data_IF_055316725057
#
_entry.id   IF_055316725057
#
_cell.length_a   1.000
_cell.length_b   1.000
_cell.length_c   1.000
_cell.angle_alpha   90.00
_cell.angle_beta   90.00
_cell.angle_gamma   90.00
#
_symmetry.space_group_name_H-M   'P 1'
#
loop_
_entity.id
_entity.type
_entity.pdbx_description
1 polymer ?
#
# COMPACT_ATOMS: atom_id res chain seq x y z
N UNK A 1 7.66 27.73 -8.48
CA UNK A 1 8.30 26.65 -8.67
C UNK A 1 8.08 25.91 -10.03
N UNK A 2 9.25 25.27 -10.73
CA UNK A 2 9.04 24.42 -11.69
C UNK A 2 8.92 23.03 -10.88
N UNK A 3 8.01 21.92 -11.83
CA UNK A 3 8.42 20.47 -11.18
C UNK A 3 9.61 20.23 -10.05
N UNK A 4 10.84 20.15 -11.37
CA UNK A 4 12.33 19.52 -10.53
C UNK A 4 12.68 20.52 -9.23
N UNK A 5 11.98 21.65 -8.78
CA UNK A 5 12.24 22.78 -7.70
C UNK A 5 11.23 21.93 -6.64
N UNK A 6 10.03 21.61 -7.17
CA UNK A 6 9.49 21.59 -6.30
C UNK A 6 9.44 20.12 -5.57
N UNK A 7 10.04 18.98 -6.43
CA UNK A 7 10.50 17.64 -5.21
C UNK A 7 11.64 17.92 -4.69
N UNK A 8 12.96 19.09 -5.29
CA UNK A 8 13.69 19.36 -4.13
C UNK A 8 13.27 19.89 -3.09
N UNK A 9 12.54 20.73 -3.03
CA UNK A 9 11.77 21.53 -1.97
C UNK A 9 11.46 20.11 -1.20
N UNK A 10 10.35 19.16 -1.53
CA UNK A 10 10.00 18.10 -1.00
C UNK A 10 11.11 17.72 -0.12
N UNK A 11 11.94 17.14 -0.62
CA UNK A 11 13.10 16.05 -0.40
C UNK A 11 14.18 16.71 0.38
N UNK A 12 14.20 18.30 0.39
CA UNK A 12 15.08 19.11 1.03
C UNK A 12 14.37 19.87 2.75
N UNK A 13 13.96 20.18 2.16
CA UNK A 13 12.95 21.20 3.15
C UNK A 13 12.03 19.57 4.49
N UNK A 14 11.83 18.68 3.60
CA UNK A 14 11.52 17.28 4.59
C UNK A 14 12.53 16.28 5.09
N UNK A 15 12.83 16.31 6.69
CA UNK A 15 13.69 15.20 6.44
C UNK A 15 13.51 13.78 6.43
N UNK A 16 14.10 12.90 5.20
CA UNK A 16 14.26 11.92 4.73
C UNK A 16 15.03 11.12 5.69
N UNK A 17 14.20 10.17 6.03
CA UNK A 17 14.13 8.95 6.94
C UNK A 17 16.01 8.12 6.18
N UNK A 18 15.86 8.52 5.10
CA UNK A 18 16.99 7.88 4.04
C UNK A 18 18.55 7.99 4.15
N UNK A 19 18.24 9.84 4.59
CA UNK A 19 19.84 10.72 4.75
C UNK A 19 19.55 11.05 6.21
N UNK A 20 19.13 10.95 6.98
CA UNK A 20 19.36 11.91 8.29
C UNK A 20 19.06 10.52 9.42
N UNK A 21 18.84 9.11 9.12
CA UNK A 21 18.43 8.27 10.12
C UNK A 21 17.48 8.35 11.54
N UNK A 22 17.99 8.37 12.47
CA UNK A 22 17.08 8.41 13.50
C UNK A 22 16.48 9.70 13.97
N UNK A 23 17.31 10.79 13.67
CA UNK A 23 16.74 12.01 14.10
C UNK A 23 15.97 12.67 12.85
N UNK A 24 15.89 11.94 12.09
CA UNK A 24 14.46 12.51 11.29
C UNK A 24 12.85 11.92 11.84
N UNK A 25 12.84 10.89 12.41
CA UNK A 25 11.98 10.68 13.27
C UNK A 25 10.82 10.89 14.60
N UNK A 26 10.30 11.81 14.51
CA UNK A 26 9.29 12.23 14.66
C UNK A 26 8.46 11.35 15.79
N UNK A 27 8.45 10.83 16.88
CA UNK A 27 8.09 10.24 17.51
C UNK A 27 6.75 10.21 17.52
N UNK A 28 5.20 10.46 17.11
CA UNK A 28 3.68 10.67 17.07
C UNK A 28 3.35 11.21 15.43
N UNK A 29 1.82 11.30 15.61
CA UNK A 29 1.07 11.67 14.24
C UNK A 29 0.79 13.09 14.73
N UNK A 30 1.34 14.40 15.30
CA UNK A 30 0.84 15.37 16.01
C UNK A 30 0.80 15.99 14.40
N UNK A 31 2.07 16.07 13.50
CA UNK A 31 1.83 16.86 12.51
C UNK A 31 0.90 16.25 11.50
N UNK A 32 0.73 14.85 11.30
CA UNK A 32 -0.12 14.40 10.87
C UNK A 32 -1.95 14.61 10.59
N UNK A 33 -1.94 14.56 12.14
CA UNK A 33 -3.29 15.15 12.05
C UNK A 33 -3.17 16.78 12.24
N UNK A 34 -2.55 17.53 12.24
CA UNK A 34 -2.62 18.90 11.79
C UNK A 34 -2.84 19.24 10.52
N UNK A 35 -2.12 18.33 9.69
CA UNK A 35 -2.46 18.31 7.94
C UNK A 35 -3.40 18.14 7.66
N UNK A 36 -4.04 16.86 8.10
CA UNK A 36 -5.65 16.35 8.32
C UNK A 36 -6.55 17.65 8.36
N UNK A 37 -6.31 17.92 9.79
CA UNK A 37 -7.26 19.09 9.94
C UNK A 37 -7.33 20.74 9.02
N UNK A 38 -6.19 20.35 8.53
CA UNK A 38 -6.47 21.63 7.48
C UNK A 38 -6.87 21.68 6.33
N UNK A 39 -6.84 20.02 5.76
CA UNK A 39 -7.15 19.82 4.30
C UNK A 39 -8.87 19.39 4.42
N UNK A 40 -9.41 19.53 5.83
CA UNK A 40 -10.82 19.20 6.57
C UNK A 40 -11.12 17.38 6.07
N UNK A 41 -9.84 16.88 6.70
CA UNK A 41 -10.15 15.57 7.04
C UNK A 41 -10.69 14.67 5.52
N UNK A 42 -9.72 14.96 4.16
CA UNK A 42 -9.92 14.36 3.40
C UNK A 42 -10.14 12.73 3.39
N UNK A 43 -9.30 11.58 3.62
CA UNK A 43 -9.24 10.48 4.22
C UNK A 43 -10.89 10.57 4.64
N UNK A 44 -11.64 10.99 4.92
CA UNK A 44 -13.27 10.88 5.47
C UNK A 44 -14.23 10.73 4.47
N UNK A 45 -13.47 11.02 3.36
CA UNK A 45 -14.40 11.33 2.06
C UNK A 45 -14.78 9.97 0.90
N UNK A 46 -13.81 8.81 1.30
CA UNK A 46 -13.84 7.78 0.50
C UNK A 46 -13.12 6.67 1.36
N UNK A 47 -13.64 5.19 1.01
CA UNK A 47 -13.50 4.18 1.53
C UNK A 47 -12.07 3.92 1.33
N UNK A 48 -11.49 2.94 2.41
CA UNK A 48 -9.82 2.79 2.21
C UNK A 48 -9.74 1.68 2.66
N UNK A 49 -8.44 0.95 2.32
CA UNK A 49 -8.23 -0.77 2.27
C UNK A 49 -6.49 -0.75 2.97
N UNK A 50 -6.21 -0.73 3.74
CA UNK A 50 -4.99 -0.50 4.65
C UNK A 50 -3.87 -1.58 4.64
N UNK A 51 -2.71 -1.33 3.90
CA UNK A 51 -1.88 -2.45 3.88
C UNK A 51 -0.61 -2.65 4.46
N UNK A 52 -0.10 -3.41 5.49
CA UNK A 52 1.13 -2.87 5.90
C UNK A 52 2.23 -4.81 5.73
N UNK A 53 2.62 -4.89 6.33
CA UNK A 53 3.61 -5.94 5.88
C UNK A 53 5.27 -5.48 5.73
N UNK A 54 6.16 -6.92 5.50
CA UNK A 54 7.63 -6.67 5.21
C UNK A 54 7.97 -6.27 3.86
N UNK A 55 7.50 -7.36 2.95
CA UNK A 55 7.31 -7.48 2.08
C UNK A 55 6.09 -7.80 1.22
N UNK A 56 5.34 -7.75 0.06
CA UNK A 56 4.45 -7.89 -0.35
C UNK A 56 3.15 -7.02 -0.58
N UNK A 57 3.71 -6.03 0.15
CA UNK A 57 2.65 -4.76 0.20
C UNK A 57 2.07 -4.14 -1.18
N UNK A 58 2.96 -3.82 -1.74
CA UNK A 58 3.08 -3.14 -3.26
C UNK A 58 2.35 -4.16 -3.92
N UNK A 59 2.75 -4.91 -4.22
CA UNK A 59 2.37 -6.18 -5.44
C UNK A 59 0.62 -6.50 -4.87
N UNK A 60 0.82 -6.93 -3.30
CA UNK A 60 -1.22 -6.53 -2.58
C UNK A 60 -1.43 -5.61 -3.40
N UNK A 61 -1.70 -3.88 -3.07
CA UNK A 61 -1.76 -3.20 -3.08
C UNK A 61 -2.23 -2.82 -4.79
N UNK A 62 -1.39 -3.18 -5.75
CA UNK A 62 -1.77 -2.83 -7.10
C UNK A 62 -2.62 -3.92 -7.44
N UNK A 63 -2.63 -5.40 -6.79
CA UNK A 63 -3.49 -6.51 -7.06
C UNK A 63 -5.15 -5.85 -6.98
N UNK A 64 -5.01 -5.52 -5.88
CA UNK A 64 -6.45 -5.01 -5.46
C UNK A 64 -6.69 -3.57 -6.25
N UNK A 65 -6.24 -3.06 -6.56
CA UNK A 65 -6.37 -1.71 -6.95
C UNK A 65 -7.07 -1.79 -8.43
N UNK A 66 -6.14 -2.94 -9.02
CA UNK A 66 -6.65 -3.93 -10.24
C UNK A 66 -8.02 -4.14 -10.36
N UNK A 67 -8.09 -5.16 -9.34
CA UNK A 67 -9.32 -6.04 -9.32
C UNK A 67 -10.17 -4.46 -8.85
N UNK A 68 -10.46 -3.75 -8.13
CA UNK A 68 -11.37 -2.54 -7.88
C UNK A 68 -11.99 -1.52 -9.08
N UNK A 69 -10.37 -1.42 -9.58
CA UNK A 69 -10.77 -0.57 -11.14
C UNK A 69 -11.09 -1.52 -12.00
N UNK A 70 -11.15 -3.21 -12.45
CA UNK A 70 -12.04 -3.52 -13.43
C UNK A 70 -13.16 -3.83 -12.72
N UNK A 71 -13.89 -3.72 -11.25
CA UNK A 71 -15.08 -3.83 -11.14
C UNK A 71 -15.63 -2.26 -10.87
N UNK A 72 -15.55 -1.44 -12.10
CA UNK A 72 -15.66 -0.22 -11.87
C UNK A 72 -15.41 0.74 -11.00
N UNK A 73 -14.59 0.78 -9.84
CA UNK A 73 -14.50 1.87 -9.13
C UNK A 73 -13.38 3.14 -9.34
N UNK A 74 -13.89 4.12 -8.53
CA UNK A 74 -12.46 4.99 -9.16
C UNK A 74 -11.67 4.70 -8.16
N UNK A 75 -10.44 4.43 -8.41
CA UNK A 75 -9.63 3.77 -7.14
C UNK A 75 -8.78 4.65 -6.55
N UNK A 76 -8.15 5.16 -5.93
CA UNK A 76 -6.97 5.40 -5.40
C UNK A 76 -6.02 4.39 -5.06
N UNK A 77 -5.00 4.57 -5.45
CA UNK A 77 -3.54 3.74 -4.95
C UNK A 77 -2.24 5.02 -4.40
N UNK A 78 -2.45 4.62 -2.99
CA UNK A 78 -1.05 4.99 -2.35
C UNK A 78 0.38 3.78 -1.95
N UNK A 79 1.36 4.09 -2.73
CA UNK A 79 2.58 2.91 -2.40
C UNK A 79 3.97 3.88 -2.39
N UNK A 80 4.55 2.90 -1.84
CA UNK A 80 6.00 3.67 -1.34
C UNK A 80 7.08 2.44 -1.35
N UNK A 81 8.26 2.46 -1.93
CA UNK A 81 8.69 4.09 -2.56
C UNK A 81 8.59 3.76 -4.29
N UNK A 82 8.52 5.30 -4.78
CA UNK A 82 9.01 4.88 -5.82
C UNK A 82 9.87 4.73 -6.91
N UNK A 83 9.81 3.94 -8.06
CA UNK A 83 11.21 3.62 -8.72
C UNK A 83 11.63 4.62 -9.64
N UNK A 84 10.87 5.56 -10.52
CA UNK A 84 11.76 6.04 -11.72
C UNK A 84 10.98 7.71 -11.18
N UNK A 85 9.74 7.80 -10.77
CA UNK A 85 9.66 9.51 -10.45
C UNK A 85 8.07 9.29 -9.17
N UNK A 86 8.38 10.14 -8.80
CA UNK A 86 7.85 10.66 -7.40
C UNK A 86 6.30 10.36 -7.53
N UNK A 87 5.40 10.64 -9.03
CA UNK A 87 3.80 11.13 -8.67
C UNK A 87 3.51 9.21 -8.74
N UNK A 88 4.53 7.97 -9.13
CA UNK A 88 4.35 7.01 -8.65
C UNK A 88 3.43 6.38 -7.56
N UNK A 89 3.66 7.49 -6.37
CA UNK A 89 3.22 7.17 -4.90
C UNK A 89 1.85 7.58 -4.95
N UNK A 90 1.60 8.54 -5.83
CA UNK A 90 0.14 8.77 -6.26
C UNK A 90 -0.58 8.33 -7.04
N UNK A 91 -1.75 7.41 -7.22
CA UNK A 91 -2.58 6.94 -8.81
C UNK A 91 -3.82 7.55 -7.76
N UNK A 92 -4.53 7.58 -9.36
CA UNK A 92 -6.39 7.71 -9.43
C UNK A 92 -6.16 6.15 -10.79
N UNK A 93 -6.69 5.54 -10.74
CA UNK A 93 -7.22 4.28 -11.69
C UNK A 93 -5.84 3.99 -13.07
N UNK A 94 -4.66 3.62 -12.17
CA UNK A 94 -3.31 3.68 -12.42
C UNK A 94 -3.13 5.08 -12.83
N UNK A 95 -3.12 6.17 -13.16
CA UNK A 95 -2.92 7.18 -13.69
C UNK A 95 -2.25 8.13 -12.61
N UNK A 96 -0.61 7.86 -12.83
CA UNK A 96 0.01 8.98 -11.32
C UNK A 96 -0.95 10.37 -11.21
N UNK A 97 -0.19 10.87 -10.10
CA UNK A 97 -1.09 12.47 -10.07
C UNK A 97 0.07 12.97 -11.40
N UNK A 98 -0.93 14.20 -11.59
CA UNK A 98 0.10 15.14 -12.51
C UNK A 98 1.26 16.28 -11.78
N UNK A 99 2.42 16.52 -12.63
CA UNK A 99 3.24 17.08 -11.94
C UNK A 99 2.62 18.95 -11.89
N UNK A 100 1.54 19.16 -12.00
CA UNK A 100 0.93 20.46 -11.96
C UNK A 100 0.71 20.57 -10.41
N UNK A 101 -0.56 19.66 -10.35
CA UNK A 101 -0.63 18.92 -8.92
C UNK A 101 0.30 19.22 -8.17
N UNK A 102 1.58 18.69 -8.01
CA UNK A 102 2.21 18.35 -6.84
C UNK A 102 2.58 19.64 -7.01
N UNK A 103 3.01 20.51 -8.01
CA UNK A 103 3.02 21.87 -8.04
C UNK A 103 2.11 22.83 -6.79
N UNK A 104 1.18 22.70 -7.48
CA UNK A 104 0.23 23.52 -7.18
C UNK A 104 0.33 23.68 -5.24
N UNK A 105 0.28 21.71 -4.95
CA UNK A 105 -0.11 21.59 -3.37
C UNK A 105 1.07 22.08 -2.90
N UNK A 106 1.87 22.52 -3.16
CA UNK A 106 3.04 22.84 -2.47
C UNK A 106 3.27 24.53 -2.39
N UNK A 107 3.40 24.68 -3.84
CA UNK A 107 3.05 26.51 -3.80
C UNK A 107 1.48 27.22 -2.71
N UNK A 108 0.47 26.83 -2.85
CA UNK A 108 -0.76 27.06 -2.19
C UNK A 108 -0.55 26.50 -0.79
N UNK A 109 -0.27 25.87 -0.15
CA UNK A 109 0.22 25.46 0.98
C UNK A 109 1.12 25.00 1.98
N UNK A 110 2.24 26.10 1.06
CA UNK A 110 3.48 25.52 2.11
C UNK A 110 3.55 26.59 3.19
N UNK A 111 3.29 27.36 3.27
CA UNK A 111 2.65 28.66 4.28
C UNK A 111 2.33 28.06 5.39
N UNK A 112 1.67 26.91 5.54
CA UNK A 112 0.85 26.51 6.65
C UNK A 112 1.60 25.11 7.11
N UNK A 113 2.54 24.81 5.88
CA UNK A 113 3.32 23.49 6.57
C UNK A 113 4.57 23.93 7.08
N UNK A 114 5.28 24.87 6.15
CA UNK A 114 6.50 24.89 6.77
C UNK A 114 6.67 25.38 7.96
N UNK A 115 6.08 25.83 8.95
CA UNK A 115 6.52 26.21 10.18
C UNK A 115 6.00 24.76 11.14
N UNK A 116 5.64 23.68 10.35
CA UNK A 116 5.34 22.32 11.31
C UNK A 116 6.84 21.97 11.16
N UNK A 117 7.75 22.09 10.05
CA UNK A 117 8.49 21.26 9.73
C UNK A 117 7.87 19.41 9.61
N UNK A 118 6.98 19.34 8.90
CA UNK A 118 7.11 18.05 8.50
C UNK A 118 7.62 16.82 7.91
N UNK A 119 7.65 15.44 8.34
CA UNK A 119 8.62 14.72 7.20
C UNK A 119 8.09 14.62 5.87
N UNK A 120 9.47 13.95 5.14
CA UNK A 120 8.64 14.08 3.14
C UNK A 120 7.15 13.00 3.35
N UNK A 121 7.02 11.96 4.48
CA UNK A 121 6.45 11.09 4.63
C UNK A 121 5.16 11.81 4.72
N UNK A 122 5.09 12.70 5.90
CA UNK A 122 3.90 13.20 6.33
C UNK A 122 3.28 14.44 5.21
N UNK A 123 4.16 14.94 4.54
CA UNK A 123 3.74 15.69 3.53
C UNK A 123 3.00 14.95 2.41
N UNK A 124 3.45 13.91 1.82
CA UNK A 124 3.23 13.08 0.98
C UNK A 124 2.06 12.11 0.88
N UNK A 125 1.98 11.60 2.41
CA UNK A 125 0.38 11.38 2.78
C UNK A 125 -0.35 11.98 2.87
N UNK A 126 -0.45 13.31 3.28
CA UNK A 126 -1.46 14.50 3.01
C UNK A 126 -1.69 14.79 1.83
N UNK A 127 -0.96 15.05 0.84
CA UNK A 127 -1.18 14.83 -0.33
C UNK A 127 -1.75 14.13 -1.31
N UNK A 128 -1.70 13.33 -0.97
CA UNK A 128 -2.14 11.63 -1.28
C UNK A 128 -3.90 11.75 -0.97
N UNK A 129 -4.01 11.74 0.40
CA UNK A 129 -5.39 11.73 0.85
C UNK A 129 -6.26 12.90 0.24
N UNK A 130 -5.39 14.24 0.43
CA UNK A 130 -6.32 15.24 -0.20
C UNK A 130 -6.52 15.22 -1.89
N UNK A 131 -5.16 14.98 -2.53
CA UNK A 131 -5.78 14.30 -3.76
C UNK A 131 -6.85 13.62 -4.48
N UNK A 132 -6.89 12.03 -3.77
CA UNK A 132 -8.03 11.33 -3.57
C UNK A 132 -9.51 12.27 -3.38
N UNK A 133 -9.71 12.89 -2.04
CA UNK A 133 -10.71 13.22 -2.09
C UNK A 133 -11.28 14.25 -3.14
N UNK A 134 -10.42 15.07 -3.69
CA UNK A 134 -10.41 15.81 -5.04
C UNK A 134 -10.53 15.11 -5.95
N UNK A 135 -10.26 13.64 -6.50
CA UNK A 135 -10.25 13.12 -7.28
C UNK A 135 -11.63 12.41 -7.51
N UNK A 136 -12.48 12.31 -6.24
CA UNK A 136 -13.47 11.90 -6.21
C UNK A 136 -13.98 9.91 -5.80
N UNK A 137 -12.30 9.50 -5.37
CA UNK A 137 -12.36 8.06 -5.55
C UNK A 137 -13.22 7.80 -4.67
N UNK A 138 -13.74 6.19 -5.46
CA UNK A 138 -14.99 5.50 -4.40
C UNK A 138 -14.17 4.97 -3.34
N UNK A 139 -12.79 4.34 -3.61
CA UNK A 139 -12.00 3.78 -2.45
C UNK A 139 -10.08 3.70 -2.59
N UNK A 140 -10.32 3.72 -1.79
CA UNK A 140 -8.25 4.03 -1.77
C UNK A 140 -7.67 3.02 -1.14
N UNK A 141 -6.88 2.33 -1.71
CA UNK A 141 -5.59 1.35 -1.54
C UNK A 141 -4.18 2.21 -0.61
N UNK A 142 -4.17 1.73 0.71
CA UNK A 142 -3.29 2.44 1.34
C UNK A 142 -1.95 1.61 1.77
N UNK A 143 -0.83 2.12 1.13
CA UNK A 143 0.32 1.09 1.99
C UNK A 143 0.87 2.11 3.04
N UNK A 144 1.20 1.17 3.48
CA UNK A 144 1.98 1.65 5.09
C UNK A 144 3.19 2.00 4.81
N UNK A 145 3.79 2.94 5.25
CA UNK A 145 5.45 3.56 4.63
C UNK A 145 6.27 2.49 5.77
N UNK A 146 6.39 2.49 7.02
CA UNK A 146 7.02 2.13 7.69
C UNK A 146 6.26 1.65 9.23
N UNK A 147 6.90 0.92 9.42
CA UNK A 147 5.41 -0.15 10.54
C UNK A 147 4.42 -0.08 10.42
N UNK A 148 3.52 0.99 11.46
CA UNK A 148 2.51 0.62 10.97
C UNK A 148 1.37 1.28 11.81
N UNK A 149 1.74 1.57 13.62
CA UNK A 149 1.04 1.89 14.57
C UNK A 149 1.21 3.43 14.41
N UNK A 150 2.40 4.18 14.23
CA UNK A 150 2.92 5.19 13.86
C UNK A 150 3.37 6.08 12.71
N UNK A 151 2.58 5.63 11.68
CA UNK A 151 3.35 5.49 10.43
C UNK A 151 1.59 6.62 10.17
N UNK A 152 2.15 7.62 9.01
CA UNK A 152 1.46 8.64 8.93
C UNK A 152 0.10 8.35 8.15
N UNK A 153 -0.13 6.92 7.30
CA UNK A 153 -1.22 6.38 6.80
C UNK A 153 -2.32 5.95 7.94
N UNK A 154 -1.68 6.09 9.06
CA UNK A 154 -2.71 4.91 9.80
C UNK A 154 -4.09 6.27 10.83
N UNK A 155 -3.83 7.01 10.55
CA UNK A 155 -5.09 7.85 11.09
C UNK A 155 -6.54 7.22 10.31
N UNK A 156 -6.37 6.31 9.15
CA UNK A 156 -7.70 6.38 8.57
C UNK A 156 -8.48 5.20 9.14
N UNK A 157 -9.58 5.10 8.96
CA UNK A 157 -10.77 4.05 9.37
C UNK A 157 -10.77 2.85 8.42
N UNK A 158 -10.21 1.93 7.66
CA UNK A 158 -10.24 0.98 6.38
C UNK A 158 -11.60 -0.17 6.75
N UNK A 159 -12.11 -0.61 5.96
CA UNK A 159 -12.78 -1.39 5.45
C UNK A 159 -12.44 -2.74 5.25
N UNK A 160 -10.89 -3.03 5.34
CA UNK A 160 -10.22 -3.62 5.62
C UNK A 160 -8.79 -3.82 5.83
N UNK A 161 -8.18 -4.30 6.67
CA UNK A 161 -6.76 -4.20 7.07
C UNK A 161 -6.25 -5.69 6.70
N UNK A 162 -4.35 -5.62 5.91
CA UNK A 162 -3.89 -6.71 5.15
C UNK A 162 -2.79 -6.14 5.97
N UNK A 163 -1.97 -7.42 6.44
CA UNK A 163 -0.49 -7.53 7.21
C UNK A 163 0.18 -9.18 6.46
N UNK A 164 1.20 -8.25 5.21
CA UNK A 164 1.39 -9.33 4.22
C UNK A 164 2.30 -10.60 4.91
N UNK A 165 3.45 -9.81 5.67
CA UNK A 165 4.45 -11.07 6.52
C UNK A 165 5.13 -9.97 7.23
N UNK A 166 5.67 -10.72 8.23
CA UNK A 166 6.77 -10.29 9.34
C UNK A 166 8.18 -10.87 8.58
N UNK A 167 9.06 -9.99 8.42
CA UNK A 167 10.82 -10.51 8.49
C UNK A 167 11.31 -9.37 8.85
N UNK A 168 12.86 -9.19 9.09
CA UNK A 168 13.81 -8.60 9.61
C UNK A 168 13.78 -7.34 8.49
N UNK A 169 13.56 -6.09 8.87
CA UNK A 169 13.33 -5.09 8.21
C UNK A 169 13.06 -3.59 9.26
N UNK A 170 14.16 -2.68 8.95
CA UNK A 170 14.34 -1.61 9.14
C UNK A 170 14.31 -1.37 10.92
N UNK A 171 15.12 -2.68 11.00
CA UNK A 171 15.70 -3.09 12.38
C UNK A 171 15.88 -2.17 13.37
N UNK A 172 16.26 -0.73 13.57
CA UNK A 172 17.21 0.28 13.86
C UNK A 172 15.89 1.07 14.27
N UNK A 173 14.85 1.30 13.40
CA UNK A 173 13.52 1.44 14.00
C UNK A 173 12.00 0.97 14.58
N UNK A 174 12.19 0.17 14.22
CA UNK A 174 10.91 -1.19 14.21
C UNK A 174 11.41 -2.28 15.96
N UNK A 175 12.44 -2.55 15.80
CA UNK A 175 13.21 -3.28 16.69
C UNK A 175 13.31 -4.59 16.09
N UNK A 176 14.66 -5.23 17.06
CA UNK A 176 15.50 -6.40 16.71
C UNK A 176 14.40 -7.42 16.86
N UNK A 177 13.86 -7.92 16.51
CA UNK A 177 12.95 -9.00 16.96
C UNK A 177 11.76 -9.07 15.81
N UNK A 178 11.32 -10.02 15.59
CA UNK A 178 10.10 -10.39 14.94
C UNK A 178 8.76 -9.57 16.05
N UNK A 179 8.40 -10.12 16.80
CA UNK A 179 7.82 -9.82 18.07
C UNK A 179 7.49 -8.38 18.12
N UNK A 180 8.54 -7.56 17.93
CA UNK A 180 8.70 -6.20 18.02
C UNK A 180 8.40 -5.31 16.72
N UNK A 181 8.48 -5.89 15.27
CA UNK A 181 8.30 -5.44 13.90
C UNK A 181 6.70 -5.71 14.16
N UNK A 182 6.40 -7.17 14.40
CA UNK A 182 5.08 -7.74 14.31
C UNK A 182 3.73 -6.76 15.29
N UNK A 183 4.52 -6.68 16.72
CA UNK A 183 3.45 -5.41 17.17
C UNK A 183 3.60 -3.77 16.63
N UNK A 184 4.31 -3.37 15.88
CA UNK A 184 4.29 -2.18 15.21
C UNK A 184 3.19 -2.07 13.80
N UNK A 185 3.35 -3.48 12.93
CA UNK A 185 2.67 -3.76 12.42
C UNK A 185 1.21 -4.00 12.36
N UNK A 186 1.02 -4.36 13.87
CA UNK A 186 -0.52 -4.48 14.73
C UNK A 186 -1.49 -3.37 14.39
N UNK A 187 -0.57 -2.12 15.00
CA UNK A 187 -1.00 -0.87 15.26
C UNK A 187 -1.86 -0.29 13.54
N UNK A 188 -1.92 -1.13 12.83
CA UNK A 188 -2.98 -0.93 11.68
C UNK A 188 -4.11 -1.46 12.04
N UNK A 189 -4.56 -2.67 12.62
CA UNK A 189 -5.56 -3.08 13.03
C UNK A 189 -6.74 -2.29 13.78
N UNK A 190 -7.69 -2.09 13.14
CA UNK A 190 -8.40 -1.16 14.10
C UNK A 190 -9.83 -1.72 14.44
N UNK A 191 -10.71 -1.23 15.55
CA UNK A 191 -11.46 -1.73 16.68
C UNK A 191 -12.54 -2.25 15.29
N UNK A 192 -13.44 -3.16 15.37
CA UNK A 192 -14.40 -4.12 14.72
C UNK A 192 -14.49 -4.04 12.78
N UNK A 193 -12.95 -3.92 12.61
CA UNK A 193 -12.24 -3.54 11.17
C UNK A 193 -11.66 -4.91 10.99
N UNK A 194 -12.29 -6.08 9.61
CA UNK A 194 -11.82 -7.17 9.86
C UNK A 194 -10.32 -7.19 9.32
N UNK A 195 -8.83 -8.16 9.76
CA UNK A 195 -7.90 -7.89 9.26
C UNK A 195 -7.51 -9.49 8.72
N UNK A 196 -6.88 -9.54 7.52
CA UNK A 196 -6.14 -10.78 7.03
C UNK A 196 -4.75 -10.60 7.80
N UNK A 197 -4.37 -11.15 8.17
CA UNK A 197 -3.10 -11.39 7.94
C UNK A 197 -2.15 -12.89 7.22
N UNK A 198 -1.22 -12.55 6.18
CA UNK A 198 -0.64 -13.35 5.14
C UNK A 198 -0.02 -14.29 5.32
N UNK A 199 1.35 -14.39 6.10
CA UNK A 199 2.01 -15.12 6.76
C UNK A 199 2.43 -14.90 8.19
N UNK A 200 2.75 -15.85 9.09
CA UNK A 200 2.87 -15.81 10.72
C UNK A 200 3.61 -16.40 11.05
N UNK A 201 4.54 -16.77 11.83
CA UNK A 201 5.49 -17.48 12.54
C UNK A 201 4.80 -17.71 14.24
N UNK A 202 5.11 -18.95 14.66
CA UNK A 202 5.36 -19.28 16.00
C UNK A 202 5.36 -18.09 17.08
N UNK A 203 6.12 -16.78 16.74
CA UNK A 203 6.71 -15.46 17.64
C UNK A 203 5.45 -14.73 17.10
N UNK A 204 5.53 -14.83 16.06
CA UNK A 204 4.25 -13.23 15.47
C UNK A 204 2.32 -13.38 15.90
N UNK A 205 2.61 -14.70 15.69
CA UNK A 205 0.68 -14.96 15.68
C UNK A 205 0.05 -14.38 16.79
N UNK A 206 0.84 -14.73 18.26
CA UNK A 206 0.11 -14.57 18.91
C UNK A 206 0.24 -13.07 19.28
N UNK A 207 0.91 -11.71 18.78
CA UNK A 207 1.11 -10.69 19.06
C UNK A 207 -0.23 -10.05 18.17
N UNK A 208 -0.66 -10.71 16.70
CA UNK A 208 -2.23 -10.15 15.96
C UNK A 208 -3.20 -10.98 16.58
N UNK A 209 -3.20 -12.09 17.57
CA UNK A 209 -4.22 -12.62 17.70
C UNK A 209 -4.79 -11.55 19.18
N UNK A 210 -3.86 -11.68 19.78
CA UNK A 210 -3.70 -10.69 20.97
C UNK A 210 -4.32 -9.21 21.24
N UNK A 211 -3.98 -8.85 19.59
CA UNK A 211 -4.34 -6.99 19.35
C UNK A 211 -5.23 -7.14 19.01
N UNK A 212 -5.75 -7.96 17.77
CA UNK A 212 -7.24 -8.26 17.43
C UNK A 212 -8.30 -8.33 18.80
N UNK A 213 -8.23 -9.03 19.63
CA UNK A 213 -8.69 -9.58 20.36
C UNK A 213 -9.34 -8.58 21.56
N UNK A 214 -8.04 -7.89 21.83
CA UNK A 214 -8.19 -6.03 22.76
C UNK A 214 -9.35 -5.45 22.08
N UNK A 215 -9.01 -5.32 20.83
CA UNK A 215 -10.14 -4.44 20.16
C UNK A 215 -11.46 -4.85 19.35
N UNK A 216 -11.83 -6.30 19.52
CA UNK A 216 -12.98 -6.90 18.87
C UNK A 216 -12.44 -6.61 17.28
N UNK A 217 -11.21 -7.14 16.73
CA UNK A 217 -10.93 -6.97 15.56
C UNK A 217 -11.56 -8.50 14.83
N UNK A 218 -12.14 -8.77 14.00
CA UNK A 218 -12.37 -9.97 13.59
C UNK A 218 -10.47 -10.15 12.28
N UNK A 219 -9.95 -11.60 13.20
CA UNK A 219 -8.94 -11.75 12.09
C UNK A 219 -8.60 -13.25 11.52
N UNK A 220 -8.07 -13.31 10.25
CA UNK A 220 -8.24 -14.12 9.24
C UNK A 220 -6.77 -14.42 8.95
N UNK A 221 -6.17 -15.82 9.20
CA UNK A 221 -5.02 -16.24 8.98
C UNK A 221 -4.78 -16.62 7.60
N UNK A 222 -4.33 -16.15 6.69
CA UNK A 222 -4.31 -16.53 4.81
C UNK A 222 -4.07 -17.72 4.57
N UNK A 223 -3.07 -18.28 5.27
CA UNK A 223 -2.09 -20.00 5.80
C UNK A 223 -3.64 -20.49 6.33
N UNK A 224 -3.86 -20.53 6.72
CA UNK A 224 -4.74 -21.28 7.82
C UNK A 224 -6.06 -21.42 6.66
N UNK A 225 -6.83 -20.77 5.84
CA UNK A 225 -7.61 -20.79 5.35
C UNK A 225 -7.00 -22.13 4.09
N UNK A 226 -6.08 -21.72 3.44
CA UNK A 226 -5.37 -22.64 2.34
C UNK A 226 -5.96 -22.28 1.14
N UNK A 227 -6.52 -21.55 0.77
CA UNK A 227 -7.40 -21.16 -0.83
C UNK A 227 -6.45 -21.04 -1.85
N UNK A 228 -5.63 -21.30 -1.80
CA UNK A 228 -4.61 -21.40 -2.91
C UNK A 228 -3.88 -23.03 -2.36
N UNK A 229 -4.54 -23.59 -3.22
CA UNK A 229 -3.36 -25.24 -3.41
C UNK A 229 -2.33 -25.68 -4.15
N UNK A 230 -2.45 -24.61 -5.14
CA UNK A 230 -1.31 -25.08 -6.37
C UNK A 230 -1.03 -24.07 -7.78
N UNK A 231 -0.17 -23.83 -8.05
CA UNK A 231 0.71 -23.39 -9.06
C UNK A 231 1.53 -24.42 -10.13
N UNK A 232 1.34 -23.47 -11.32
CA UNK A 232 2.11 -23.84 -12.71
C UNK A 232 2.14 -22.45 -13.75
N UNK A 233 2.92 -23.28 -14.69
CA UNK A 233 3.36 -21.92 -15.19
C UNK A 233 3.06 -22.78 -16.99
N UNK A 234 2.28 -21.72 -17.89
CA UNK A 234 1.48 -22.47 -18.70
C UNK A 234 2.76 -21.85 -19.99
N UNK A 235 2.32 -22.56 -21.52
CA UNK A 235 3.37 -22.00 -22.10
C UNK A 235 3.77 -20.62 -22.55
N UNK A 236 2.68 -19.54 -22.55
CA UNK A 236 3.03 -18.17 -22.47
C UNK A 236 3.89 -17.63 -21.31
N UNK A 237 4.31 -18.84 -19.79
CA UNK A 237 5.26 -18.14 -19.18
C UNK A 237 4.22 -17.34 -18.22
N UNK A 238 3.01 -17.40 -17.75
CA UNK A 238 2.27 -17.17 -17.18
C UNK A 238 1.94 -18.07 -16.05
N UNK A 239 1.88 -17.66 -14.67
CA UNK A 239 1.37 -18.02 -13.62
C UNK A 239 -0.13 -19.01 -13.27
N UNK A 240 -0.09 -19.47 -13.31
CA UNK A 240 -1.59 -20.43 -13.50
C UNK A 240 -2.16 -20.95 -11.89
N UNK A 241 -3.10 -20.23 -11.18
CA UNK A 241 -3.18 -20.49 -9.70
C UNK A 241 -4.57 -21.16 -9.74
N UNK A 242 -4.46 -22.42 -8.60
CA UNK A 242 -5.86 -23.25 -8.64
C UNK A 242 -6.07 -23.39 -7.29
N UNK A 243 -7.14 -22.62 -6.78
CA UNK A 243 -7.73 -22.14 -5.89
C UNK A 243 -8.92 -22.61 -5.37
N UNK A 244 -9.67 -22.81 -4.00
CA UNK A 244 -11.00 -23.02 -3.98
C UNK A 244 -11.93 -22.33 -5.04
N UNK A 245 -11.58 -20.80 -4.76
CA UNK A 245 -12.56 -19.82 -5.50
C UNK A 245 -12.47 -19.54 -6.77
N UNK A 246 -11.62 -20.18 -7.36
CA UNK A 246 -11.19 -19.58 -8.71
C UNK A 246 -10.07 -20.99 -9.46
N UNK A 247 -11.34 -21.85 -10.36
CA UNK A 247 -9.89 -23.03 -11.10
C UNK A 247 -9.28 -21.54 -12.26
N UNK A 248 -7.96 -22.32 -12.30
CA UNK A 248 -7.13 -21.57 -13.69
C UNK A 248 -6.97 -20.10 -13.63
N UNK A 249 -7.20 -19.60 -12.12
CA UNK A 249 -7.17 -17.96 -12.13
C UNK A 249 -5.38 -17.61 -12.54
N UNK A 250 -5.28 -16.64 -13.40
CA UNK A 250 -4.57 -16.29 -14.52
C UNK A 250 -3.40 -15.37 -13.69
N UNK A 251 -2.23 -15.59 -13.33
CA UNK A 251 -1.82 -14.03 -12.88
C UNK A 251 -0.30 -13.52 -12.92
N UNK A 252 -0.22 -12.20 -13.45
CA UNK A 252 0.81 -11.35 -14.09
C UNK A 252 2.13 -11.14 -13.33
N UNK A 253 1.76 -11.59 -11.90
CA UNK A 253 2.86 -10.80 -11.71
C UNK A 253 3.98 -11.99 -11.14
N UNK A 254 5.02 -11.93 -11.27
CA UNK A 254 5.65 -12.73 -11.18
C UNK A 254 6.96 -13.24 -10.21
N UNK A 255 7.60 -14.42 -9.81
CA UNK A 255 7.91 -14.68 -8.60
C UNK A 255 7.45 -15.94 -7.58
N UNK A 256 8.24 -16.68 -6.84
CA UNK A 256 7.43 -17.58 -5.34
C UNK A 256 6.75 -16.52 -4.49
N UNK A 257 6.90 -15.56 -4.43
CA UNK A 257 6.51 -14.70 -3.23
C UNK A 257 5.04 -14.27 -3.64
N UNK A 258 4.73 -14.64 -5.12
CA UNK A 258 3.18 -14.14 -5.70
C UNK A 258 2.50 -15.18 -5.15
N UNK A 259 2.79 -16.75 -4.82
CA UNK A 259 1.80 -17.42 -4.47
C UNK A 259 1.50 -16.88 -2.83
N UNK A 260 2.58 -16.14 -2.04
CA UNK A 260 1.69 -16.11 -0.78
C UNK A 260 1.05 -14.48 -1.06
N UNK A 261 1.71 -14.30 -1.51
CA UNK A 261 0.77 -12.75 -1.91
C UNK A 261 -0.49 -13.03 -2.02
N UNK A 262 -0.65 -14.30 -3.48
CA UNK A 262 -2.05 -14.38 -4.02
C UNK A 262 -3.16 -15.49 -2.85
N UNK A 263 -2.22 -15.97 -2.03
CA UNK A 263 -3.22 -16.51 -0.71
C UNK A 263 -3.94 -15.78 -0.04
N UNK A 264 -2.88 -14.34 0.34
CA UNK A 264 -3.20 -13.08 1.43
C UNK A 264 -4.73 -12.59 0.86
N UNK A 265 -4.39 -12.36 -0.58
CA UNK A 265 -5.39 -11.56 -1.98
C UNK A 265 -6.72 -12.00 -1.88
N UNK A 266 -7.04 -13.86 -1.99
CA UNK A 266 -7.97 -14.61 -1.76
C UNK A 266 -8.66 -14.68 -0.89
N UNK A 267 -8.40 -14.75 0.44
CA UNK A 267 -8.85 -13.92 1.93
C UNK A 267 -9.12 -12.37 1.62
N UNK A 268 -8.03 -11.98 1.47
CA UNK A 268 -9.20 -10.41 1.84
C UNK A 268 -10.32 -9.82 0.34
N UNK A 269 -10.04 -10.83 -0.77
CA UNK A 269 -11.06 -10.59 -1.57
C UNK A 269 -12.69 -11.36 -0.99
N UNK A 270 -12.59 -12.18 -0.56
CA UNK A 270 -13.79 -12.70 0.49
C UNK A 270 -14.63 -11.75 1.27
N UNK A 271 -13.60 -11.19 2.03
CA UNK A 271 -14.08 -10.19 2.94
C UNK A 271 -14.56 -8.94 2.42
N UNK A 272 -13.50 -8.26 1.24
CA UNK A 272 -14.40 -6.90 0.53
C UNK A 272 -15.52 -7.68 -0.03
N UNK A 273 -16.04 -8.84 -0.67
CA UNK A 273 -17.47 -9.25 -0.84
C UNK A 273 -18.20 -9.16 0.12
N UNK A 274 -17.99 -9.20 1.32
CA UNK A 274 -18.38 -9.55 2.48
C UNK A 274 -18.75 -8.28 3.18
N UNK A 275 -18.07 -6.98 2.77
CA UNK A 275 -17.98 -5.50 3.40
C UNK A 275 -18.66 -5.05 1.99
N UNK A 276 -19.65 -5.66 0.84
CA UNK A 276 -20.34 -5.29 0.09
C UNK A 276 -19.90 -4.80 -1.35
N UNK A 277 -18.45 -5.02 -1.62
CA UNK A 277 -17.76 -4.69 -2.51
C UNK A 277 -18.25 -5.58 -3.76
N UNK A 278 -18.82 -5.36 -4.62
CA UNK A 278 -19.59 -5.88 -6.39
C UNK A 278 -18.41 -6.38 -7.21
N UNK A 279 -17.61 -7.34 -6.53
CA UNK A 279 -16.50 -8.02 -7.09
C UNK A 279 -16.85 -9.36 -8.17
N UNK A 280 -17.25 -9.20 -9.32
CA UNK A 280 -17.52 -10.68 -10.00
C UNK A 280 -16.13 -11.10 -10.47
N UNK A 281 -16.43 -12.54 -10.73
CA UNK A 281 -15.34 -13.50 -11.04
C UNK A 281 -14.61 -13.11 -12.03
N UNK A 282 -15.00 -11.95 -13.00
CA UNK A 282 -14.47 -11.71 -14.28
C UNK A 282 -13.67 -10.53 -13.81
N UNK A 283 -14.20 -9.32 -12.87
CA UNK A 283 -13.45 -8.82 -12.32
C UNK A 283 -11.83 -9.34 -11.75
N UNK A 284 -12.04 -10.19 -10.76
CA UNK A 284 -10.70 -11.32 -10.34
C UNK A 284 -9.68 -11.57 -11.04
N UNK A 285 -10.49 -11.85 -12.60
CA UNK A 285 -9.63 -12.48 -13.20
C UNK A 285 -8.88 -11.26 -13.78
N UNK A 286 -9.23 -10.49 -14.36
CA UNK A 286 -8.80 -9.54 -14.97
C UNK A 286 -7.94 -8.79 -13.98
N UNK A 287 -8.24 -7.80 -12.83
CA UNK A 287 -7.87 -7.85 -11.97
C UNK A 287 -6.16 -8.89 -11.67
N UNK A 288 -6.27 -9.73 -11.74
CA UNK A 288 -4.82 -10.82 -11.77
C UNK A 288 -3.92 -10.64 -12.73
N UNK A 289 -4.19 -10.89 -13.79
CA UNK A 289 -3.99 -11.16 -15.04
C UNK A 289 -3.44 -9.56 -15.66
N UNK A 290 -4.04 -8.20 -15.21
CA UNK A 290 -3.46 -7.35 -15.79
C UNK A 290 -3.21 -6.02 -14.85
N UNK A 291 -2.40 -6.19 -14.08
CA UNK A 291 -2.22 -5.87 -12.48
C UNK A 291 -1.36 -4.69 -13.14
N UNK A 292 -0.12 -4.76 -13.81
CA UNK A 292 0.89 -4.00 -14.68
C UNK A 292 -0.16 -3.06 -15.73
N UNK A 293 -0.70 -3.23 -16.36
CA UNK A 293 -1.44 -2.21 -17.36
C UNK A 293 -2.77 -1.40 -16.87
N UNK A 294 -3.43 -2.10 -15.88
CA UNK A 294 -4.10 -1.30 -14.70
C UNK A 294 -3.67 -0.45 -13.84
N UNK A 295 -2.81 -0.77 -13.01
CA UNK A 295 -1.96 0.47 -12.12
C UNK A 295 -0.82 0.94 -12.64
N UNK A 296 -0.36 0.57 -13.47
CA UNK A 296 1.09 1.55 -14.15
C UNK A 296 1.89 0.77 -13.15
N UNK A 297 1.78 -0.17 -12.51
CA UNK A 297 3.41 -0.81 -11.93
C UNK A 297 3.94 -1.62 -12.66
N UNK A 298 5.27 -0.97 -11.74
CA UNK A 298 6.86 -1.12 -12.84
C UNK A 298 7.55 -2.45 -11.75
N UNK A 299 7.84 -3.40 -12.62
CA UNK A 299 8.93 -4.35 -11.92
C UNK A 299 10.43 -3.70 -11.71
N UNK A 300 11.25 -4.24 -10.83
CA UNK A 300 12.71 -4.44 -10.68
C UNK A 300 12.87 -4.79 -11.67
N UNK A 301 12.47 -5.63 -12.77
CA UNK A 301 12.80 -6.31 -13.52
C UNK A 301 12.58 -6.31 -15.00
N UNK A 302 11.51 -5.28 -15.43
CA UNK A 302 10.54 -5.39 -16.60
C UNK A 302 11.68 -4.45 -17.14
N UNK A 303 11.47 -4.92 -18.56
CA UNK A 303 12.36 -4.10 -19.90
C UNK A 303 11.37 -2.72 -20.38
N UNK A 304 11.94 -2.17 -20.06
CA UNK A 304 11.65 -1.02 -20.67
C UNK A 304 11.76 -0.70 -22.28
N UNK A 305 10.98 -0.94 -22.86
CA UNK A 305 11.27 -0.70 -24.22
C UNK A 305 10.77 1.19 -24.75
N UNK A 306 11.81 1.79 -24.14
CA UNK A 306 12.32 2.64 -24.91
C UNK A 306 13.04 2.46 -26.22
N UNK A 307 13.17 3.77 -27.06
CA UNK A 307 14.44 3.24 -28.19
C UNK A 307 15.16 4.46 -27.90
N UNK A 308 15.70 4.55 -26.95
CA UNK A 308 17.10 4.96 -26.53
C UNK A 308 17.69 3.97 -25.39
N UNK A 309 18.38 4.26 -25.78
CA UNK A 309 19.60 2.70 -25.07
C UNK A 309 20.09 3.51 -23.36
N UNK A 310 19.24 3.04 -22.21
CA UNK A 310 19.28 3.12 -20.97
C UNK A 310 19.93 2.00 -20.39
N UNK A 311 21.37 1.88 -20.85
CA UNK A 311 22.21 1.04 -19.25
C UNK A 311 21.60 1.58 -18.06
N UNK A 312 21.29 0.75 -17.26
CA UNK A 312 20.91 1.01 -15.80
C UNK A 312 22.30 0.20 -15.54
N UNK A 313 23.08 1.09 -14.39
CA UNK A 313 24.15 1.00 -13.83
C UNK A 313 24.09 -0.12 -12.94
N UNK A 314 25.15 -1.58 -13.19
CA UNK A 314 24.90 -2.41 -12.44
C UNK A 314 25.72 -2.09 -11.24
N UNK A 315 24.98 -1.75 -10.41
CA UNK A 315 26.09 -2.18 -8.82
C UNK A 315 25.41 -2.87 -7.83
#
# INVERSE_FOLDING_TARGET
>A
MNYEETLDYLYNSAPLFQHIGKDAYKAGLENTYLLDKYFNHPHRQFRTIHIAGTNGKGSCSHTLAAILQSAGYKTGLYTSPHLIDFRERIRVNGIPVSKEYVIDFVEKHRAFFEPLHPSFFELTTAMAFHYFAQSQVDVAIIEVGLGGRIDCTNIIRPDLCVITNISFDHIQFLGNTLAKIATEKAGIIKEKTPVVIGETTPETKPIFTTRAKEINAPIYFAEEEQLLHSSSINEKGKRIYQTTDYLNLEGELEGLCQLKNTNTLLSAIRLLKQAGYQLTESNIRKGFSQVCELTGLMGRWQKSVSYTHLTLPTK
#
